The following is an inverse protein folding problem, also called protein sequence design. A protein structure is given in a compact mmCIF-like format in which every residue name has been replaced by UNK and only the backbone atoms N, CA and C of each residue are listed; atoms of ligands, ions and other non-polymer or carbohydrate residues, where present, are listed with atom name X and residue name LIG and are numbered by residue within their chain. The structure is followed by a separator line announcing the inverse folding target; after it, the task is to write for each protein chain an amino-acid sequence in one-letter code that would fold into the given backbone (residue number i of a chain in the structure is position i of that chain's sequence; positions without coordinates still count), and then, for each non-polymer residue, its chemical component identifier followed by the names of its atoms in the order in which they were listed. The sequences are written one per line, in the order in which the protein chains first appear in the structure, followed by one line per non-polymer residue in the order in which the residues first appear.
data_IF_866891701264
#
_entry.id   IF_866891701264
#
_cell.length_a   1.000
_cell.length_b   1.000
_cell.length_c   1.000
_cell.angle_alpha   90.00
_cell.angle_beta   90.00
_cell.angle_gamma   90.00
#
_symmetry.space_group_name_H-M   'P 1'
#
loop_
_entity.id
_entity.type
_entity.pdbx_description
1 polymer ?
#
# COMPACT_ATOMS: atom_id res chain seq x y z
N UNK A 1 -25.29 -23.45 18.04
CA UNK A 1 -25.54 -22.08 16.74
C UNK A 1 -23.67 -22.34 16.56
N UNK A 2 -22.75 -22.82 15.66
CA UNK A 2 -21.59 -22.79 15.64
C UNK A 2 -21.36 -21.76 14.77
N UNK A 3 -20.49 -20.52 15.45
CA UNK A 3 -19.92 -19.18 14.90
C UNK A 3 -19.02 -20.18 13.70
N UNK A 4 -19.11 -19.60 12.36
CA UNK A 4 -18.03 -19.98 11.61
C UNK A 4 -16.83 -19.55 12.16
N UNK A 5 -16.00 -20.32 12.33
CA UNK A 5 -14.44 -19.50 12.51
C UNK A 5 -14.38 -18.90 11.55
N UNK A 6 -14.03 -17.56 11.74
CA UNK A 6 -13.64 -16.65 10.32
C UNK A 6 -12.05 -16.56 10.66
N UNK A 7 -11.79 -17.37 9.35
CA UNK A 7 -10.67 -18.05 9.09
C UNK A 7 -9.81 -16.79 8.15
N UNK A 8 -9.61 -15.41 8.86
CA UNK A 8 -9.16 -14.47 8.36
C UNK A 8 -7.72 -14.38 8.14
N UNK A 9 -7.28 -14.51 6.55
CA UNK A 9 -6.56 -14.62 6.54
C UNK A 9 -5.43 -14.05 6.73
N UNK A 10 -3.90 -13.86 7.50
CA UNK A 10 -3.09 -13.53 8.24
C UNK A 10 -2.78 -12.47 6.50
N UNK A 11 -2.57 -11.37 7.44
CA UNK A 11 -2.14 -10.02 7.02
C UNK A 11 -0.95 -10.55 5.88
N UNK A 12 -1.30 -10.17 4.74
CA UNK A 12 -0.37 -10.43 3.54
C UNK A 12 1.64 -9.95 4.21
N UNK A 13 2.62 -10.26 3.63
CA UNK A 13 3.86 -9.88 4.18
C UNK A 13 3.95 -8.01 3.57
N UNK A 14 4.51 -7.37 4.24
CA UNK A 14 4.64 -6.44 3.79
C UNK A 14 5.46 -6.27 2.55
N UNK A 15 4.53 -5.52 1.74
CA UNK A 15 5.52 -5.04 -0.19
C UNK A 15 6.11 -3.65 -0.05
N UNK A 16 7.39 -3.78 0.70
CA UNK A 16 8.38 -2.15 0.99
C UNK A 16 8.82 -1.93 -0.26
N UNK A 17 8.91 -3.29 -1.11
CA UNK A 17 9.57 -3.16 -2.47
C UNK A 17 8.53 -2.39 -3.76
N UNK A 18 7.29 -3.21 -3.46
CA UNK A 18 6.48 -2.12 -4.00
C UNK A 18 6.11 -1.30 -3.92
N UNK A 19 6.06 -0.32 -2.58
CA UNK A 19 6.31 0.91 -1.87
C UNK A 19 7.32 1.73 -2.71
N UNK A 20 8.47 1.16 -2.61
CA UNK A 20 9.66 2.18 -3.12
C UNK A 20 9.18 2.15 -4.40
N UNK A 21 9.13 0.86 -5.52
CA UNK A 21 8.82 0.89 -7.22
C UNK A 21 7.84 2.19 -7.53
N UNK A 22 6.39 1.98 -6.27
CA UNK A 22 5.15 2.92 -6.73
C UNK A 22 6.07 4.61 -6.62
N UNK A 23 6.54 4.99 -5.71
CA UNK A 23 7.29 6.21 -5.02
C UNK A 23 8.49 6.52 -6.39
N UNK A 24 8.79 5.36 -6.43
CA UNK A 24 9.89 5.71 -7.82
C UNK A 24 9.24 5.98 -8.86
N UNK A 25 8.41 5.49 -9.31
CA UNK A 25 7.50 5.69 -10.50
C UNK A 25 6.88 7.04 -10.68
N UNK A 26 6.56 7.65 -9.29
CA UNK A 26 6.30 8.95 -9.27
C UNK A 26 7.37 9.85 -9.10
N UNK A 27 8.27 9.71 -8.85
CA UNK A 27 9.50 10.57 -9.23
C UNK A 27 9.70 10.66 -10.20
N UNK A 28 9.98 10.15 -11.29
CA UNK A 28 10.34 9.77 -12.47
C UNK A 28 8.56 10.02 -13.38
N UNK A 29 7.62 9.86 -13.26
CA UNK A 29 6.49 10.58 -13.97
C UNK A 29 5.43 11.22 -12.65
N UNK A 30 5.19 11.62 -12.59
CA UNK A 30 4.10 12.84 -11.79
C UNK A 30 2.95 12.20 -12.20
N UNK A 31 2.40 12.21 -13.38
CA UNK A 31 1.27 11.06 -13.62
C UNK A 31 0.82 10.43 -12.96
N UNK A 32 1.81 9.32 -12.71
CA UNK A 32 1.32 8.16 -11.94
C UNK A 32 0.64 8.30 -10.54
N UNK A 33 0.80 9.46 -10.01
CA UNK A 33 0.30 9.63 -9.15
C UNK A 33 -1.43 9.66 -9.03
N UNK A 34 -1.53 10.20 -9.74
CA UNK A 34 -3.42 10.77 -10.51
C UNK A 34 -3.45 9.22 -10.70
N UNK A 35 -3.02 8.17 -10.78
CA UNK A 35 -3.36 6.69 -11.34
C UNK A 35 -3.81 6.03 -10.25
N UNK A 36 -3.49 6.58 -8.99
CA UNK A 36 -3.15 5.63 -8.09
C UNK A 36 -3.78 6.43 -6.10
N UNK A 37 -3.90 7.83 -6.70
CA UNK A 37 -4.13 8.63 -5.49
C UNK A 37 -5.44 8.31 -5.02
N UNK A 38 -6.74 7.74 -5.91
CA UNK A 38 -8.06 7.57 -5.52
C UNK A 38 -8.10 6.24 -4.39
N UNK A 39 -6.97 5.22 -4.46
CA UNK A 39 -6.93 3.75 -3.75
C UNK A 39 -5.59 3.90 -2.94
N UNK A 40 -4.31 4.65 -2.89
CA UNK A 40 -3.45 4.28 -1.91
C UNK A 40 -3.04 6.34 -1.13
N UNK A 41 -3.76 5.97 0.16
CA UNK A 41 -3.28 7.02 0.82
C UNK A 41 -2.38 7.12 1.40
N UNK A 42 -1.51 7.85 2.01
CA UNK A 42 -0.17 7.79 3.33
C UNK A 42 -0.20 7.02 4.32
N UNK A 43 -1.57 6.53 5.03
CA UNK A 43 -1.81 5.58 5.80
C UNK A 43 -1.60 4.17 5.72
N UNK A 44 -1.88 4.11 3.91
CA UNK A 44 -2.01 2.91 3.35
C UNK A 44 -0.06 1.97 2.80
N UNK A 45 1.03 2.68 3.63
CA UNK A 45 2.09 2.41 3.39
C UNK A 45 2.45 1.63 4.79
N UNK A 46 3.40 0.71 4.67
CA UNK A 46 3.96 0.25 5.92
C UNK A 46 5.04 0.99 6.57
N UNK A 47 5.81 1.41 5.42
CA UNK A 47 7.11 2.39 5.95
C UNK A 47 6.37 3.62 6.02
N UNK A 48 6.46 4.13 7.32
CA UNK A 48 5.84 5.15 8.00
C UNK A 48 6.38 6.32 7.20
N UNK A 49 7.75 6.17 6.74
CA UNK A 49 8.88 7.33 6.17
C UNK A 49 7.87 7.26 4.79
N UNK A 50 7.81 6.35 3.94
CA UNK A 50 7.50 6.04 2.38
C UNK A 50 5.98 7.43 2.41
N UNK A 51 4.80 7.14 3.94
CA UNK A 51 3.55 8.14 4.00
C UNK A 51 4.18 9.10 3.83
N UNK A 52 5.43 9.61 4.06
CA UNK A 52 5.65 10.83 4.28
C UNK A 52 6.27 12.13 2.52
N UNK A 53 6.54 11.50 2.28
CA UNK A 53 7.14 11.77 1.16
C UNK A 53 6.25 12.35 0.04
#
# INVERSE_FOLDING_TARGET
MNALACDFRAALPDAIEAEQALLGAIIVNADAHWSVAGFHRAQHFHELLHGTL
#
